data_IF_395143918300
#
_entry.id   IF_395143918300
#
_cell.length_a   1.000
_cell.length_b   1.000
_cell.length_c   1.000
_cell.angle_alpha   90.00
_cell.angle_beta   90.00
_cell.angle_gamma   90.00
#
_symmetry.space_group_name_H-M   'P 1'
#
loop_
_entity.id
_entity.type
_entity.pdbx_description
1 polymer ?
#
# COMPACT_ATOMS: atom_id res chain seq x y z
N UNK A 1 -6.55 1.78 51.71
CA UNK A 1 -7.11 0.51 50.36
C UNK A 1 -6.96 1.49 49.28
N UNK A 2 -6.14 2.01 48.35
CA UNK A 2 -6.09 2.62 47.33
C UNK A 2 -5.58 1.55 46.21
N UNK A 3 -6.28 1.10 45.00
CA UNK A 3 -6.05 0.51 44.16
C UNK A 3 -5.32 1.00 42.61
N UNK A 4 -4.17 1.17 42.56
CA UNK A 4 -3.30 0.65 41.19
C UNK A 4 -3.76 1.14 40.32
N UNK A 5 -3.64 2.31 39.98
CA UNK A 5 -3.58 2.71 38.12
C UNK A 5 -2.28 3.20 37.74
N UNK A 6 -1.53 1.63 37.24
CA UNK A 6 -0.27 1.86 36.04
C UNK A 6 -0.35 0.43 35.23
N UNK A 7 -0.66 0.50 34.10
CA UNK A 7 -1.16 -0.02 33.14
C UNK A 7 -0.92 0.66 32.07
N UNK A 8 -0.80 1.79 31.41
CA UNK A 8 -0.67 2.48 30.49
C UNK A 8 0.14 2.88 29.29
N UNK A 9 1.38 2.43 30.12
CA UNK A 9 2.98 3.10 29.49
C UNK A 9 3.77 2.23 29.01
N UNK A 10 3.38 0.77 28.70
CA UNK A 10 4.38 -0.23 28.31
C UNK A 10 3.74 -0.74 26.81
N UNK A 11 3.18 -0.14 26.31
CA UNK A 11 2.44 -0.43 24.74
C UNK A 11 3.88 0.80 23.64
N UNK A 12 4.03 1.54 24.08
CA UNK A 12 4.46 2.93 23.27
C UNK A 12 5.85 2.67 23.18
N UNK A 13 6.55 1.91 23.55
CA UNK A 13 7.66 2.14 23.20
C UNK A 13 8.69 1.11 22.61
N UNK A 14 7.75 -0.29 21.56
CA UNK A 14 8.48 -0.73 20.86
C UNK A 14 8.22 -0.55 19.30
N UNK A 15 8.01 0.85 18.75
CA UNK A 15 8.55 1.03 17.66
C UNK A 15 9.06 2.36 17.36
N UNK A 16 10.35 2.53 18.17
CA UNK A 16 11.07 3.55 17.94
C UNK A 16 12.47 3.28 17.68
N UNK A 17 12.96 2.18 17.12
CA UNK A 17 14.69 1.82 17.42
C UNK A 17 14.93 1.11 16.10
N UNK A 18 14.67 1.63 14.85
CA UNK A 18 15.31 1.62 13.50
C UNK A 18 15.88 2.28 12.45
N UNK A 19 16.54 3.55 13.56
CA UNK A 19 17.47 4.29 12.64
C UNK A 19 18.52 5.03 13.73
N UNK A 20 19.66 3.95 13.55
CA UNK A 20 21.23 4.51 13.85
C UNK A 20 22.24 3.79 13.81
N UNK A 21 23.30 3.84 13.87
CA UNK A 21 24.42 3.59 13.42
C UNK A 21 25.03 2.95 12.24
N UNK A 22 25.80 3.01 11.12
CA UNK A 22 26.95 3.58 11.58
C UNK A 22 27.96 4.08 10.00
N UNK A 23 29.14 4.44 9.80
CA UNK A 23 29.84 5.80 10.36
C UNK A 23 30.39 6.53 9.21
N UNK A 24 30.99 7.70 9.42
CA UNK A 24 31.86 8.88 8.80
C UNK A 24 33.22 8.65 7.99
N UNK A 25 33.58 9.23 7.25
CA UNK A 25 34.74 10.24 6.67
C UNK A 25 35.51 9.26 6.13
N UNK A 26 36.32 9.06 4.72
CA UNK A 26 37.73 9.88 4.83
C UNK A 26 37.58 10.43 3.10
N UNK A 27 37.92 11.83 3.73
CA UNK A 27 38.63 12.64 2.86
C UNK A 27 39.99 12.09 2.41
N UNK A 28 40.70 12.34 1.29
CA UNK A 28 42.25 12.20 1.19
C UNK A 28 42.21 12.86 -0.36
N UNK A 29 42.89 13.87 -0.42
CA UNK A 29 44.05 14.28 -1.55
C UNK A 29 43.31 14.76 -2.88
N UNK A 30 43.11 16.38 -2.87
CA UNK A 30 43.90 17.15 -4.14
C UNK A 30 44.50 16.66 -4.96
N UNK A 31 44.84 16.90 -5.97
CA UNK A 31 46.12 16.79 -7.27
C UNK A 31 45.68 17.30 -8.06
N UNK A 32 45.59 18.35 -8.89
CA UNK A 32 45.72 19.27 -10.08
C UNK A 32 46.93 18.77 -10.94
N UNK A 33 46.76 18.81 -12.40
CA UNK A 33 47.83 18.78 -12.91
C UNK A 33 47.05 18.98 -14.35
N UNK A 34 47.67 20.24 -15.25
CA UNK A 34 47.15 21.09 -16.14
C UNK A 34 47.90 20.90 -17.26
N UNK A 35 47.60 21.03 -18.55
CA UNK A 35 48.41 21.41 -20.19
C UNK A 35 48.95 20.34 -21.04
N UNK A 36 48.21 20.39 -22.13
CA UNK A 36 49.02 20.11 -23.36
C UNK A 36 48.66 18.52 -23.94
N UNK A 37 48.15 18.07 -25.30
CA UNK A 37 47.85 18.87 -26.37
C UNK A 37 47.91 17.70 -27.40
N UNK A 38 46.81 18.06 -28.60
CA UNK A 38 47.22 17.84 -30.05
C UNK A 38 47.26 15.79 -30.56
N UNK A 39 46.28 15.66 -31.76
CA UNK A 39 46.66 15.30 -32.60
C UNK A 39 46.35 13.38 -32.58
N UNK A 40 45.18 13.11 -32.81
CA UNK A 40 44.77 12.25 -34.54
C UNK A 40 45.58 11.21 -34.69
N UNK A 41 44.91 10.36 -34.26
CA UNK A 41 45.20 8.55 -35.48
C UNK A 41 44.43 8.04 -34.64
N UNK A 42 43.38 7.40 -35.65
CA UNK A 42 42.93 6.26 -36.50
C UNK A 42 43.61 5.19 -36.15
N UNK A 43 42.54 4.17 -36.14
CA UNK A 43 42.63 2.42 -36.81
C UNK A 43 42.43 1.58 -35.17
N UNK A 44 41.66 0.77 -35.73
CA UNK A 44 41.22 -0.58 -35.11
C UNK A 44 41.19 -1.33 -33.99
N UNK A 45 39.75 -1.83 -34.12
CA UNK A 45 39.47 -3.06 -32.87
C UNK A 45 40.32 -4.29 -33.65
N UNK A 46 40.21 -4.93 -32.69
CA UNK A 46 40.08 -6.38 -33.02
C UNK A 46 38.68 -6.72 -31.80
N UNK A 47 37.99 -8.06 -32.25
CA UNK A 47 36.84 -8.55 -31.26
C UNK A 47 37.87 -10.19 -30.70
N UNK A 48 37.21 -10.32 -29.53
CA UNK A 48 37.39 -11.27 -28.94
C UNK A 48 36.25 -12.20 -28.04
N UNK A 49 36.19 -13.34 -29.00
CA UNK A 49 34.83 -14.09 -28.58
C UNK A 49 34.94 -15.03 -27.36
N UNK A 50 33.96 -15.20 -26.45
CA UNK A 50 33.85 -16.38 -25.86
C UNK A 50 34.54 -17.22 -24.29
N UNK A 51 34.05 -16.98 -23.57
CA UNK A 51 34.31 -17.74 -22.28
C UNK A 51 33.13 -18.07 -21.41
N UNK A 52 31.96 -19.14 -21.73
CA UNK A 52 31.12 -20.05 -20.94
C UNK A 52 31.47 -21.05 -19.99
N UNK A 53 31.16 -20.83 -18.86
CA UNK A 53 31.06 -21.39 -17.32
C UNK A 53 29.77 -20.98 -16.77
N UNK A 54 29.71 -22.39 -16.21
CA UNK A 54 28.68 -23.09 -15.68
C UNK A 54 28.29 -22.77 -14.63
N UNK A 55 27.13 -22.08 -13.50
CA UNK A 55 27.48 -22.71 -12.27
C UNK A 55 26.46 -21.71 -10.96
N UNK A 56 25.41 -22.71 -10.70
CA UNK A 56 25.50 -22.57 -9.53
C UNK A 56 24.37 -22.16 -8.19
N UNK A 57 23.13 -22.47 -8.00
CA UNK A 57 21.81 -21.85 -7.37
C UNK A 57 22.27 -21.29 -5.95
N UNK A 58 21.68 -20.03 -5.97
CA UNK A 58 21.50 -19.13 -4.72
C UNK A 58 20.19 -19.59 -4.10
N UNK A 59 19.72 -20.53 -3.56
CA UNK A 59 18.46 -20.09 -2.88
C UNK A 59 18.78 -19.13 -1.50
N UNK A 60 18.03 -17.85 -2.06
CA UNK A 60 18.11 -16.77 -0.60
C UNK A 60 17.64 -17.55 0.49
N UNK A 61 18.85 -17.30 1.80
CA UNK A 61 19.06 -18.08 3.15
C UNK A 61 17.88 -17.37 3.93
N UNK A 62 16.92 -16.39 3.15
CA UNK A 62 15.51 -15.68 4.09
C UNK A 62 14.57 -16.13 3.81
N UNK A 63 14.85 -17.18 3.68
CA UNK A 63 13.40 -18.17 3.52
C UNK A 63 13.23 -19.25 5.52
N UNK A 64 13.95 -19.34 6.03
CA UNK A 64 14.61 -20.38 6.93
C UNK A 64 14.36 -19.75 8.07
N UNK A 65 14.53 -18.33 8.36
CA UNK A 65 14.58 -17.21 9.76
C UNK A 65 13.42 -17.29 10.22
N UNK A 66 12.06 -17.23 9.46
CA UNK A 66 10.98 -16.63 9.40
C UNK A 66 9.75 -18.35 10.11
N UNK A 67 10.28 -19.29 9.83
CA UNK A 67 10.02 -20.27 10.57
C UNK A 67 10.17 -20.92 11.79
N UNK A 68 11.41 -20.30 12.32
CA UNK A 68 11.44 -20.31 13.88
C UNK A 68 10.77 -20.02 14.85
N UNK A 69 10.94 -18.40 13.91
CA UNK A 69 9.72 -17.44 15.30
C UNK A 69 8.35 -17.96 15.14
N UNK A 70 7.14 -18.88 14.18
CA UNK A 70 6.31 -19.27 14.39
C UNK A 70 6.44 -20.54 15.26
N UNK A 71 7.07 -21.55 14.97
CA UNK A 71 7.35 -22.66 16.48
C UNK A 71 7.17 -21.95 17.89
N UNK A 72 8.38 -21.22 18.12
CA UNK A 72 8.59 -20.68 19.19
C UNK A 72 7.43 -20.22 19.83
N UNK A 73 6.32 -19.15 19.51
CA UNK A 73 4.95 -18.38 19.44
C UNK A 73 4.24 -19.76 20.00
N UNK A 74 4.43 -20.65 19.29
CA UNK A 74 2.98 -21.71 19.40
C UNK A 74 3.91 -22.99 20.45
N UNK A 75 4.45 -22.77 21.18
CA UNK A 75 5.77 -23.87 22.14
C UNK A 75 4.83 -22.89 23.23
N UNK A 76 5.33 -21.66 23.11
CA UNK A 76 4.83 -20.83 24.14
C UNK A 76 3.25 -20.49 24.61
N UNK A 77 2.38 -20.64 23.70
CA UNK A 77 1.49 -20.61 23.76
C UNK A 77 0.87 -22.14 24.41
N UNK A 78 1.63 -23.03 24.38
CA UNK A 78 1.17 -24.89 24.96
C UNK A 78 1.41 -24.60 26.66
N UNK A 79 2.94 -23.96 27.01
CA UNK A 79 3.33 -24.01 27.95
C UNK A 79 2.29 -22.60 28.92
N UNK A 80 1.98 -21.59 28.53
CA UNK A 80 0.99 -21.06 28.89
C UNK A 80 -0.40 -21.48 29.72
N UNK A 81 -0.63 -23.28 28.97
CA UNK A 81 -2.06 -23.40 29.79
C UNK A 81 -3.31 -23.17 29.51
N UNK A 82 -3.44 -22.42 28.11
CA UNK A 82 -4.57 -22.60 27.46
C UNK A 82 -5.20 -23.62 26.67
N UNK A 83 -5.76 -24.82 27.09
CA UNK A 83 -6.17 -25.80 26.53
C UNK A 83 -6.88 -26.66 27.40
N UNK A 84 -8.05 -26.68 27.94
CA UNK A 84 -8.85 -28.11 27.99
C UNK A 84 -8.58 -29.58 28.51
N UNK A 85 -9.29 -29.55 29.90
CA UNK A 85 -9.31 -30.49 30.70
C UNK A 85 -11.24 -31.32 30.45
N UNK A 86 -11.39 -32.72 30.31
CA UNK A 86 -11.83 -33.52 30.09
C UNK A 86 -12.43 -34.32 31.43
N UNK A 87 -13.05 -34.61 31.53
CA UNK A 87 -13.52 -35.87 32.62
C UNK A 87 -14.62 -36.53 33.09
N UNK A 88 -15.50 -37.05 32.51
CA UNK A 88 -16.78 -38.49 33.16
C UNK A 88 -16.40 -38.76 34.77
N UNK A 89 -17.97 -38.83 35.27
CA UNK A 89 -17.54 -39.73 35.96
C UNK A 89 -19.41 -40.13 35.98
N UNK A 90 -19.73 -41.37 36.29
CA UNK A 90 -21.36 -41.77 36.38
C UNK A 90 -21.61 -41.10 38.49
N UNK A 91 -23.11 -41.25 38.16
CA UNK A 91 -23.98 -41.03 39.49
C UNK A 91 -25.00 -40.74 39.29
N UNK A 92 -26.16 -41.33 38.60
CA UNK A 92 -27.87 -41.43 38.82
C UNK A 92 -28.10 -41.66 40.22
N UNK A 93 -29.67 -41.19 40.53
CA UNK A 93 -30.23 -40.82 40.53
C UNK A 93 -31.21 -39.49 41.42
N UNK A 94 -31.75 -38.56 41.46
CA UNK A 94 -32.85 -37.89 42.08
C UNK A 94 -32.98 -36.95 40.92
N UNK A 95 -34.71 -37.48 41.11
CA UNK A 95 -35.55 -36.60 40.08
C UNK A 95 -35.87 -35.39 40.38
N UNK A 96 -35.97 -34.07 39.82
CA UNK A 96 -36.21 -32.84 39.74
C UNK A 96 -36.66 -32.69 38.06
N UNK A 97 -38.01 -32.72 37.33
CA UNK A 97 -38.51 -31.32 36.59
C UNK A 97 -37.57 -30.30 36.57
N UNK A 98 -37.04 -30.35 35.47
CA UNK A 98 -36.76 -29.15 34.73
C UNK A 98 -36.99 -28.84 33.74
N UNK A 99 -37.97 -27.85 32.79
CA UNK A 99 -38.43 -27.85 31.89
C UNK A 99 -37.10 -27.24 30.72
N UNK A 100 -36.85 -27.99 29.91
CA UNK A 100 -35.91 -28.03 28.96
C UNK A 100 -35.89 -26.86 27.72
N UNK A 101 -35.91 -25.54 28.78
CA UNK A 101 -35.66 -24.46 27.92
C UNK A 101 -34.35 -24.70 26.46
N UNK A 102 -35.20 -24.79 25.23
CA UNK A 102 -34.40 -24.81 24.14
C UNK A 102 -33.74 -23.16 23.96
N UNK A 103 -32.18 -23.40 24.20
CA UNK A 103 -31.52 -22.26 24.10
C UNK A 103 -31.68 -22.07 22.24
N UNK A 104 -32.27 -21.23 21.94
CA UNK A 104 -32.18 -21.02 20.38
C UNK A 104 -30.88 -20.86 20.20
N UNK A 105 -30.27 -21.20 19.48
CA UNK A 105 -28.95 -21.08 18.77
C UNK A 105 -29.07 -19.45 18.18
N UNK A 106 -28.65 -18.80 18.47
CA UNK A 106 -28.75 -17.67 17.67
C UNK A 106 -28.22 -17.11 16.87
N UNK A 107 -28.49 -17.63 15.36
CA UNK A 107 -27.99 -17.46 14.25
C UNK A 107 -26.67 -15.77 13.97
N UNK A 108 -25.76 -16.39 13.92
CA UNK A 108 -24.40 -14.80 13.87
C UNK A 108 -25.15 -13.86 13.29
N UNK A 109 -25.67 -12.52 14.06
CA UNK A 109 -25.61 -11.30 13.76
C UNK A 109 -25.42 -11.18 12.17
N UNK A 110 -25.90 -10.59 11.03
CA UNK A 110 -25.27 -10.31 9.97
C UNK A 110 -24.19 -9.07 9.63
N UNK A 111 -23.34 -8.85 9.76
CA UNK A 111 -22.57 -7.23 10.07
C UNK A 111 -23.38 -6.25 9.49
N UNK A 112 -23.04 -5.28 10.20
CA UNK A 112 -23.96 -4.07 9.89
C UNK A 112 -22.81 -3.30 8.51
N UNK A 113 -23.43 -2.24 7.58
CA UNK A 113 -23.09 -1.77 6.51
C UNK A 113 -21.87 -1.22 6.87
N UNK A 114 -21.25 -0.62 8.28
CA UNK A 114 -20.27 -0.05 8.30
C UNK A 114 -19.41 -0.86 9.07
N UNK A 115 -19.23 -2.00 9.16
CA UNK A 115 -18.52 -2.99 9.90
C UNK A 115 -18.18 -3.75 8.62
N UNK A 116 -19.10 -4.07 7.62
CA UNK A 116 -18.64 -4.64 6.46
C UNK A 116 -17.77 -3.46 5.40
N UNK A 117 -17.73 -2.38 5.23
CA UNK A 117 -16.59 -1.35 4.84
C UNK A 117 -15.43 -1.12 5.67
N UNK A 118 -15.50 -1.23 6.93
CA UNK A 118 -14.10 -1.42 7.48
C UNK A 118 -13.46 -2.61 7.31
N UNK A 119 -14.39 -4.12 7.33
CA UNK A 119 -13.30 -4.97 6.97
C UNK A 119 -13.09 -4.50 5.38
N UNK A 120 -13.73 -4.30 4.48
CA UNK A 120 -13.09 -4.39 3.08
C UNK A 120 -11.77 -3.35 3.01
N UNK A 121 -12.21 -2.41 3.87
CA UNK A 121 -10.80 -1.18 3.71
C UNK A 121 -9.60 -2.14 4.08
N UNK A 122 -9.80 -2.36 5.60
CA UNK A 122 -8.65 -2.80 6.31
C UNK A 122 -8.04 -4.23 5.28
N UNK A 123 -8.83 -4.98 4.82
CA UNK A 123 -8.29 -6.37 4.00
C UNK A 123 -7.65 -5.82 2.69
N UNK A 124 -8.13 -4.52 2.10
CA UNK A 124 -7.52 -4.01 1.17
C UNK A 124 -5.83 -3.26 1.81
N UNK A 125 -6.01 -2.50 3.04
CA UNK A 125 -4.51 -1.87 2.86
C UNK A 125 -3.72 -3.00 3.82
N UNK A 126 -3.89 -4.21 3.84
CA UNK A 126 -3.14 -5.58 4.21
C UNK A 126 -2.68 -5.53 2.81
N UNK A 127 -3.21 -6.19 2.03
CA UNK A 127 -2.62 -6.48 0.62
C UNK A 127 -2.11 -5.62 -0.30
N UNK A 128 -2.18 -4.44 -0.15
CA UNK A 128 -1.51 -2.90 -0.70
C UNK A 128 -0.13 -3.24 0.02
N UNK A 129 -0.30 -3.14 1.32
CA UNK A 129 1.37 -3.22 2.29
C UNK A 129 2.16 -4.36 2.35
N UNK A 130 1.23 -5.45 1.76
CA UNK A 130 2.02 -6.96 1.81
C UNK A 130 2.33 -6.71 0.06
N UNK A 131 1.68 -6.71 -0.88
CA UNK A 131 2.10 -6.66 -2.28
C UNK A 131 1.65 -5.13 -2.91
N UNK A 132 2.19 -3.93 -2.84
CA UNK A 132 2.22 -2.75 -3.00
C UNK A 132 2.48 -2.80 -4.40
N UNK A 133 1.63 -1.91 -5.71
CA UNK A 133 1.85 -1.38 -6.95
C UNK A 133 3.24 -1.07 -6.99
N UNK A 134 3.36 -1.48 -8.54
CA UNK A 134 5.17 -1.11 -8.89
C UNK A 134 5.13 0.81 -8.55
N UNK A 135 5.96 1.49 -8.43
CA UNK A 135 6.11 3.07 -7.99
C UNK A 135 5.02 3.44 -6.89
N UNK A 136 4.65 2.46 -6.28
CA UNK A 136 3.24 2.98 -5.45
C UNK A 136 3.62 2.67 -3.78
N UNK A 137 3.65 3.50 -2.99
CA UNK A 137 4.01 3.07 -1.66
C UNK A 137 2.04 3.90 -0.94
N UNK A 138 1.74 2.99 0.18
CA UNK A 138 0.68 3.72 0.80
C UNK A 138 0.56 4.03 2.18
N UNK A 139 0.34 5.34 2.88
CA UNK A 139 0.73 5.70 4.40
C UNK A 139 -0.90 5.67 4.81
N UNK A 140 -1.31 5.58 5.75
CA UNK A 140 -2.52 5.48 6.22
C UNK A 140 -2.75 6.04 7.81
N UNK A 141 -3.13 7.13 8.36
CA UNK A 141 -3.07 8.18 9.06
C UNK A 141 -4.41 7.35 10.31
N UNK A 142 -4.60 8.17 11.39
CA UNK A 142 -5.53 8.15 12.22
C UNK A 142 -6.79 7.32 11.74
N UNK A 143 -7.27 8.66 10.47
CA UNK A 143 -8.23 7.87 9.68
C UNK A 143 -7.89 6.94 9.09
N UNK A 144 -8.60 5.24 9.02
CA UNK A 144 -8.32 4.65 7.91
C UNK A 144 -9.58 4.99 6.73
N UNK A 145 -10.02 5.81 7.06
CA UNK A 145 -10.82 6.05 5.64
C UNK A 145 -10.15 7.20 4.55
N UNK A 146 -9.21 7.57 4.87
CA UNK A 146 -8.46 8.29 3.96
C UNK A 146 -6.85 8.38 3.84
N UNK A 147 -6.29 7.39 2.80
CA UNK A 147 -4.68 7.29 2.58
C UNK A 147 -4.26 8.29 1.73
N UNK A 148 -2.97 7.96 2.13
CA UNK A 148 -2.23 8.82 0.93
C UNK A 148 -1.19 7.50 0.36
N UNK A 149 -1.44 7.37 -1.06
CA UNK A 149 -0.90 6.69 -2.03
C UNK A 149 0.25 7.57 -2.42
N UNK A 150 1.56 7.36 -1.69
CA UNK A 150 3.39 8.01 -3.00
C UNK A 150 3.41 7.02 -4.03
N UNK A 151 3.11 7.83 -5.61
CA UNK A 151 3.07 7.80 -6.78
C UNK A 151 4.79 7.69 -7.16
N UNK A 152 5.39 7.21 -7.47
CA UNK A 152 6.52 7.70 -8.01
C UNK A 152 6.37 7.13 -9.80
N UNK A 153 7.16 7.90 -10.87
CA UNK A 153 6.75 7.97 -12.11
C UNK A 153 8.12 6.86 -12.20
N UNK A 154 7.30 6.10 -13.61
CA UNK A 154 7.88 4.96 -13.94
C UNK A 154 9.70 5.60 -14.52
N UNK A 155 10.21 4.11 -14.42
CA UNK A 155 11.04 4.93 -15.17
C UNK A 155 10.99 4.67 -17.19
N UNK A 156 11.65 5.45 -18.10
CA UNK A 156 11.75 5.87 -19.09
C UNK A 156 10.00 6.22 -19.74
N UNK A 157 9.58 7.09 -18.86
CA UNK A 157 8.65 8.67 -18.81
C UNK A 157 8.90 9.50 -18.28
N UNK A 158 7.98 10.37 -19.04
CA UNK A 158 8.27 12.11 -18.99
C UNK A 158 8.23 12.19 -17.64
N UNK A 159 7.68 11.37 -16.58
CA UNK A 159 7.51 11.46 -15.01
C UNK A 159 8.49 10.79 -14.57
N UNK A 160 9.61 10.17 -15.10
CA UNK A 160 10.56 9.21 -14.30
C UNK A 160 11.39 10.02 -13.45
N UNK A 161 11.46 9.19 -12.04
CA UNK A 161 12.14 10.00 -10.94
C UNK A 161 11.07 10.99 -10.09
N UNK A 162 9.52 11.62 -10.23
CA UNK A 162 9.49 12.58 -9.74
C UNK A 162 7.89 11.94 -8.77
N UNK A 163 8.07 11.97 -7.62
CA UNK A 163 6.95 11.85 -6.82
C UNK A 163 5.64 12.94 -6.68
N UNK A 164 4.92 11.66 -6.37
CA UNK A 164 3.22 12.56 -6.83
C UNK A 164 2.56 11.81 -5.21
N UNK A 165 2.04 12.40 -4.75
CA UNK A 165 0.56 12.43 -3.32
C UNK A 165 -0.53 12.02 -4.22
N UNK A 166 -0.97 10.74 -3.96
CA UNK A 166 -2.35 10.90 -4.43
C UNK A 166 -3.02 10.39 -2.79
N UNK A 167 -4.21 11.60 -2.99
CA UNK A 167 -5.12 11.11 -1.25
C UNK A 167 -6.29 10.46 -1.94
N UNK A 168 -6.93 8.85 -0.99
CA UNK A 168 -7.86 8.21 -1.48
C UNK A 168 -8.87 8.62 -0.17
N UNK A 169 -10.13 8.54 -0.68
CA UNK A 169 -11.29 9.02 0.98
C UNK A 169 -12.16 8.18 0.59
N UNK A 170 -12.99 7.37 1.47
CA UNK A 170 -13.68 6.31 0.74
C UNK A 170 -14.96 6.64 1.41
N UNK A 171 -16.32 7.04 0.84
CA UNK A 171 -17.14 6.91 1.07
C UNK A 171 -17.64 5.88 1.66
N UNK A 172 -18.86 6.10 3.14
CA UNK A 172 -19.75 4.97 3.97
C UNK A 172 -19.65 3.93 3.07
N UNK A 173 -20.51 4.25 1.99
CA UNK A 173 -21.00 2.84 0.82
C UNK A 173 -20.31 2.62 0.15
N UNK A 174 -18.46 2.73 0.43
CA UNK A 174 -17.61 1.75 -0.27
C UNK A 174 -17.95 0.36 0.16
N UNK A 175 -17.82 -0.31 -0.87
CA UNK A 175 -17.08 -0.57 -2.17
C UNK A 175 -18.12 -0.32 -2.82
N UNK A 176 -19.58 0.23 -2.86
CA UNK A 176 -20.46 0.11 -4.06
C UNK A 176 -20.24 1.18 -5.17
N UNK A 177 -20.30 2.52 -3.93
CA UNK A 177 -19.66 3.74 -5.11
C UNK A 177 -18.06 3.82 -5.08
N UNK A 178 -17.28 4.49 -5.74
CA UNK A 178 -15.92 4.74 -5.60
C UNK A 178 -15.20 5.36 -4.49
N UNK A 179 -14.29 5.42 -4.64
CA UNK A 179 -13.49 6.84 -3.70
C UNK A 179 -12.96 7.79 -4.23
N UNK A 180 -13.22 8.27 -3.38
CA UNK A 180 -12.81 10.53 -3.72
C UNK A 180 -11.63 10.13 -4.40
N UNK A 181 -10.44 10.13 -4.93
CA UNK A 181 -9.24 10.09 -6.01
C UNK A 181 -8.60 11.50 -6.23
N UNK A 182 -7.58 12.29 -5.40
CA UNK A 182 -7.17 13.32 -6.42
C UNK A 182 -5.72 13.79 -5.83
N UNK A 183 -4.56 13.70 -6.71
CA UNK A 183 -3.44 14.56 -6.31
C UNK A 183 -3.49 15.78 -5.36
N UNK A 184 -2.74 15.76 -4.28
CA UNK A 184 -2.34 16.61 -3.23
C UNK A 184 -1.02 17.39 -4.11
N UNK A 185 -0.97 18.59 -3.81
CA UNK A 185 0.39 19.50 -4.26
C UNK A 185 1.70 18.88 -3.97
N UNK A 186 2.71 19.41 -4.56
CA UNK A 186 2.69 19.10 -6.47
C UNK A 186 2.01 18.48 -7.15
N UNK A 187 0.85 18.61 -8.02
CA UNK A 187 0.13 17.87 -9.05
C UNK A 187 0.81 17.43 -10.51
N UNK A 188 0.60 16.35 -10.89
CA UNK A 188 1.58 16.09 -12.37
C UNK A 188 0.73 16.74 -13.47
N UNK A 189 1.61 17.41 -13.76
CA UNK A 189 1.12 18.37 -15.38
C UNK A 189 0.64 17.18 -16.57
N UNK A 190 -0.51 16.77 -16.22
CA UNK A 190 -1.01 15.70 -17.44
C UNK A 190 -2.41 15.98 -18.10
N UNK A 191 -2.54 15.51 -19.23
CA UNK A 191 -3.88 16.12 -19.80
C UNK A 191 -4.91 15.76 -19.35
N UNK A 192 -5.15 14.71 -18.49
CA UNK A 192 -5.93 14.20 -17.31
C UNK A 192 -6.11 14.78 -16.11
N UNK A 193 -5.13 15.15 -15.38
CA UNK A 193 -4.84 15.72 -14.33
C UNK A 193 -5.54 17.32 -14.13
N UNK A 194 -5.87 17.51 -13.18
CA UNK A 194 -6.49 19.15 -13.51
C UNK A 194 -5.43 19.60 -12.18
N UNK A 195 -5.21 20.96 -12.07
CA UNK A 195 -3.99 21.83 -10.95
C UNK A 195 -4.92 21.56 -9.79
N UNK A 196 -5.99 21.59 -9.75
CA UNK A 196 -6.60 21.29 -8.00
C UNK A 196 -6.63 19.81 -8.11
N UNK A 197 -5.93 18.91 -9.05
CA UNK A 197 -5.59 17.59 -8.35
C UNK A 197 -6.85 16.34 -8.83
N UNK A 198 -7.43 16.78 -9.30
CA UNK A 198 -8.56 16.36 -9.98
C UNK A 198 -8.59 15.24 -10.75
N UNK A 199 -8.95 13.91 -10.95
CA UNK A 199 -8.00 13.11 -12.55
C UNK A 199 -9.37 13.01 -13.19
N UNK A 200 -8.99 13.05 -14.67
CA UNK A 200 -10.54 12.48 -15.21
C UNK A 200 -9.90 11.06 -15.91
N UNK A 201 -10.65 9.87 -14.82
CA UNK A 201 -10.61 8.35 -15.10
C UNK A 201 -11.61 7.87 -14.93
N UNK A 202 -12.12 7.39 -15.91
CA UNK A 202 -13.59 6.40 -15.77
C UNK A 202 -13.75 5.68 -14.71
N UNK A 203 -12.87 4.84 -14.57
CA UNK A 203 -12.67 4.34 -13.00
C UNK A 203 -12.99 4.92 -11.80
N UNK A 204 -13.24 6.02 -11.61
CA UNK A 204 -13.47 6.90 -10.88
C UNK A 204 -14.92 7.35 -10.45
N UNK A 205 -15.53 7.06 -11.67
CA UNK A 205 -17.21 7.31 -11.87
C UNK A 205 -17.78 5.96 -12.55
N UNK A 206 -18.21 6.65 -13.67
CA UNK A 206 -19.06 5.60 -14.79
C UNK A 206 -19.04 3.62 -14.69
N UNK A 207 -17.52 3.85 -15.03
CA UNK A 207 -16.43 2.40 -14.90
C UNK A 207 -16.35 1.67 -13.67
N UNK A 208 -16.67 2.35 -12.80
CA UNK A 208 -16.43 1.65 -10.81
C UNK A 208 -16.73 0.80 -11.03
N UNK A 209 -16.24 -0.69 -10.51
CA UNK A 209 -17.31 -1.55 -10.05
C UNK A 209 -16.50 -2.17 -8.93
N UNK A 210 -17.47 -2.85 -7.97
CA UNK A 210 -17.04 -2.97 -6.39
C UNK A 210 -16.14 -3.73 -6.35
N UNK A 211 -15.57 -5.02 -7.08
CA UNK A 211 -14.53 -5.27 -7.44
C UNK A 211 -12.97 -4.80 -7.57
N UNK A 212 -13.13 -3.68 -7.82
CA UNK A 212 -11.95 -2.66 -8.45
C UNK A 212 -10.98 -2.50 -6.65
N UNK A 213 -10.12 -2.48 -6.90
CA UNK A 213 -9.22 -2.11 -5.36
C UNK A 213 -8.46 -0.95 -5.44
N UNK A 214 -7.92 -0.16 -4.50
CA UNK A 214 -7.59 0.94 -4.62
C UNK A 214 -5.81 0.62 -5.27
N UNK A 215 -5.10 -0.68 -4.88
CA UNK A 215 -4.10 -1.08 -5.53
C UNK A 215 -4.33 -1.23 -7.05
N UNK A 216 -5.44 -1.50 -7.58
CA UNK A 216 -5.67 -1.71 -9.00
C UNK A 216 -6.12 -0.03 -9.73
N UNK A 217 -6.69 0.52 -8.81
CA UNK A 217 -6.93 1.95 -9.03
C UNK A 217 -5.25 2.57 -8.91
N UNK A 218 -4.61 2.69 -8.38
CA UNK A 218 -3.16 3.28 -8.11
C UNK A 218 -2.46 2.86 -9.22
N UNK A 219 -2.25 1.50 -9.90
CA UNK A 219 -2.04 1.01 -10.57
C UNK A 219 -2.20 1.41 -12.30
N UNK A 220 -3.54 2.00 -12.18
CA UNK A 220 -4.09 2.19 -13.33
C UNK A 220 -3.62 3.63 -13.46
N UNK A 221 -3.96 4.65 -12.36
CA UNK A 221 -3.18 5.98 -12.31
C UNK A 221 -1.97 5.89 -12.63
N UNK A 222 -1.14 5.53 -12.68
CA UNK A 222 0.48 5.25 -12.74
C UNK A 222 0.12 5.27 -14.09
N UNK A 223 -0.06 4.08 -14.76
CA UNK A 223 -0.39 3.63 -15.88
C UNK A 223 -0.76 4.68 -16.66
N UNK A 224 -1.91 5.74 -16.35
CA UNK A 224 -2.21 6.62 -17.25
C UNK A 224 -1.42 7.93 -17.21
N UNK A 225 -0.32 8.36 -16.54
CA UNK A 225 1.00 9.09 -16.12
C UNK A 225 1.69 8.09 -17.37
N UNK A 226 2.16 7.31 -17.29
CA UNK A 226 2.69 6.53 -17.85
C UNK A 226 3.01 6.42 -19.31
N UNK A 227 1.95 6.76 -19.88
CA UNK A 227 1.18 6.70 -21.33
C UNK A 227 1.70 8.18 -22.03
N UNK A 228 1.72 9.32 -21.63
CA UNK A 228 1.68 10.74 -22.00
C UNK A 228 2.70 10.57 -22.42
N UNK A 229 2.92 11.07 -23.78
CA UNK A 229 4.00 11.70 -24.44
C UNK A 229 4.80 13.00 -23.95
N UNK A 230 3.68 14.09 -23.59
CA UNK A 230 4.06 15.48 -23.66
C UNK A 230 3.27 15.67 -22.21
N UNK A 231 4.08 16.94 -21.37
CA UNK A 231 3.10 17.80 -20.17
C UNK A 231 2.23 18.28 -20.57
N UNK A 232 0.92 18.63 -19.72
CA UNK A 232 0.24 19.61 -20.30
C UNK A 232 -1.22 19.31 -19.26
N UNK A 233 -2.13 20.45 -19.50
CA UNK A 233 -3.46 20.24 -18.50
C UNK A 233 -4.38 19.67 -19.52
N UNK A 234 -5.91 19.12 -18.97
CA UNK A 234 -7.17 19.39 -19.47
C UNK A 234 -7.47 21.03 -19.98
N UNK A 235 -7.96 20.54 -21.08
CA UNK A 235 -8.62 21.65 -21.94
C UNK A 235 -9.40 22.57 -21.08
N UNK A 236 -10.40 22.19 -20.33
CA UNK A 236 -11.32 22.84 -19.64
C UNK A 236 -10.78 22.70 -18.10
N UNK A 237 -9.42 23.00 -17.81
CA UNK A 237 -9.07 22.96 -16.66
C UNK A 237 -9.43 24.44 -15.94
N UNK A 238 -9.48 25.19 -16.61
CA UNK A 238 -9.86 26.46 -16.29
C UNK A 238 -11.01 26.83 -15.29
N UNK A 239 -12.13 25.96 -15.71
CA UNK A 239 -13.34 26.20 -15.66
C UNK A 239 -13.40 25.11 -14.31
N UNK A 240 -13.16 23.68 -14.28
CA UNK A 240 -12.78 23.03 -13.53
C UNK A 240 -12.14 23.69 -12.37
N UNK A 241 -11.10 23.96 -12.31
CA UNK A 241 -9.91 23.83 -11.20
C UNK A 241 -10.14 24.77 -10.35
N UNK A 242 -11.42 26.09 -10.30
CA UNK A 242 -11.85 26.76 -9.75
C UNK A 242 -12.69 26.08 -8.30
N UNK A 243 -13.05 24.86 -8.28
CA UNK A 243 -13.70 23.68 -7.43
C UNK A 243 -13.00 23.09 -6.98
N UNK A 244 -13.41 22.80 -5.14
CA UNK A 244 -12.92 22.23 -4.28
C UNK A 244 -12.73 20.71 -5.12
N UNK A 245 -11.43 19.76 -5.05
CA UNK A 245 -10.59 18.50 -5.77
C UNK A 245 -11.89 17.32 -4.88
N UNK A 246 -11.60 16.29 -5.37
CA UNK A 246 -12.33 15.09 -4.98
C UNK A 246 -13.87 14.95 -4.98
N UNK A 247 -14.54 15.94 -5.48
CA UNK A 247 -16.06 15.59 -5.46
C UNK A 247 -16.75 14.61 -6.02
N UNK A 248 -17.66 13.55 -6.19
CA UNK A 248 -17.87 12.66 -7.32
C UNK A 248 -17.77 13.16 -8.53
N UNK A 249 -17.72 11.88 -9.76
CA UNK A 249 -17.62 12.58 -11.00
C UNK A 249 -18.88 12.36 -11.63
N UNK A 250 -20.05 13.15 -11.29
CA UNK A 250 -21.12 12.72 -11.67
C UNK A 250 -21.57 13.78 -13.02
N UNK A 251 -21.82 13.79 -14.48
CA UNK A 251 -21.78 14.56 -14.92
C UNK A 251 -20.69 14.98 -15.98
N UNK A 252 -19.31 14.11 -15.77
CA UNK A 252 -18.35 14.30 -15.95
C UNK A 252 -18.09 14.17 -17.79
N UNK A 253 -17.59 15.11 -18.36
CA UNK A 253 -17.59 14.21 -20.14
C UNK A 253 -15.95 13.91 -20.00
N UNK A 254 -15.83 12.37 -20.50
CA UNK A 254 -14.80 11.75 -20.37
C UNK A 254 -13.76 11.99 -21.58
N UNK A 255 -12.55 12.49 -21.60
CA UNK A 255 -12.10 12.79 -23.30
C UNK A 255 -11.23 11.99 -23.67
N UNK A 256 -12.05 10.58 -23.48
CA UNK A 256 -11.64 9.26 -24.00
C UNK A 256 -11.60 8.54 -25.10
N UNK A 257 -11.71 9.76 -26.20
CA UNK A 257 -12.55 9.22 -27.38
C UNK A 257 -11.31 9.48 -28.71
N UNK A 258 -10.53 9.43 -28.53
CA UNK A 258 -9.24 9.29 -29.73
C UNK A 258 -7.67 10.41 -29.29
N UNK A 259 -6.92 8.92 -28.83
CA UNK A 259 -5.93 8.49 -29.12
C UNK A 259 -5.36 7.23 -29.21
#
# INVERSE_FOLDING_TARGET
MQRIRHSGALLATILATAVAVAPARRAMHTRALRVSGGANATSLAPEAKAGLLDGGGGGSLATRLFGVIRKTVRMTLRLLGFGKDGGDEDTAPATKKKVAAKKKRRSPARASPAQRQAQRISRELTDFVENPPDGCKVSVGKNLNVWIVTMTGAEGTIFAGEKYKLRVSFPADYPTSPPSCYFLEPTPRHPHVYTNGDICLNLLGNGWRPTITVAQLSLSILSMLSSAKTKGIPQDNAVHAASAPGKPQEGWMYHDDSC
#
